data_IF_388725827859
#
_entry.id   IF_388725827859
#
_cell.length_a   1.000
_cell.length_b   1.000
_cell.length_c   1.000
_cell.angle_alpha   90.00
_cell.angle_beta   90.00
_cell.angle_gamma   90.00
#
_symmetry.space_group_name_H-M   'P 1'
#
loop_
_entity.id
_entity.type
_entity.pdbx_description
1 polymer ?
#
# COMPACT_ATOMS: atom_id res chain seq x y z
N UNK A 1 10.85 12.99 -21.67
CA UNK A 1 10.48 13.08 -20.85
C UNK A 1 9.11 12.13 -20.65
N UNK A 2 9.29 10.80 -19.39
CA UNK A 2 7.96 9.99 -19.76
C UNK A 2 7.14 10.27 -18.41
N UNK A 3 5.87 9.99 -18.35
CA UNK A 3 5.01 10.46 -17.25
C UNK A 3 4.54 8.67 -16.87
N UNK A 4 4.89 8.35 -15.26
CA UNK A 4 4.76 7.21 -14.53
C UNK A 4 3.71 7.54 -13.79
N UNK A 5 2.30 6.60 -14.15
CA UNK A 5 1.40 6.50 -13.15
C UNK A 5 1.81 5.74 -12.25
N UNK A 6 2.14 6.17 -10.35
CA UNK A 6 1.81 5.52 -9.42
C UNK A 6 1.12 5.45 -8.50
N UNK A 7 0.33 4.11 -8.22
CA UNK A 7 -1.01 3.59 -7.72
C UNK A 7 -0.57 3.54 -6.59
N UNK A 8 -0.71 4.48 -5.16
CA UNK A 8 -0.40 4.70 -4.09
C UNK A 8 -2.03 4.34 -3.37
N UNK A 9 -1.98 3.23 -2.01
CA UNK A 9 -3.11 3.62 -1.55
C UNK A 9 -3.03 4.07 0.41
N UNK A 10 -3.63 5.25 0.28
CA UNK A 10 -3.44 6.22 1.59
C UNK A 10 -4.56 5.73 2.47
N UNK A 11 -3.44 5.56 3.89
CA UNK A 11 -4.33 4.78 5.15
C UNK A 11 -3.96 5.49 6.14
N UNK A 12 -4.96 5.76 7.10
CA UNK A 12 -4.61 6.20 8.60
C UNK A 12 -2.93 5.65 9.24
N UNK A 13 -2.22 6.67 9.53
CA UNK A 13 -1.17 5.88 10.16
C UNK A 13 -0.94 4.65 11.09
N UNK A 14 -2.19 4.65 11.93
CA UNK A 14 -2.55 3.95 13.08
C UNK A 14 -2.81 2.26 12.27
N UNK A 15 -3.32 2.43 10.72
CA UNK A 15 -3.30 1.36 10.35
C UNK A 15 -2.28 0.62 9.79
N UNK A 16 -1.14 1.12 9.42
CA UNK A 16 0.00 0.44 9.27
C UNK A 16 0.25 -0.74 10.29
N UNK A 17 0.37 -0.11 11.59
CA UNK A 17 0.34 -1.31 12.61
C UNK A 17 -0.52 -2.63 12.37
N UNK A 18 -1.82 -2.00 12.85
CA UNK A 18 -2.75 -2.78 12.89
C UNK A 18 -2.49 -3.86 11.23
N UNK A 19 -2.53 -3.35 10.32
CA UNK A 19 -2.17 -3.99 8.86
C UNK A 19 -0.63 -5.48 8.88
N UNK A 20 -0.03 -4.58 9.78
CA UNK A 20 1.53 -5.59 10.16
C UNK A 20 0.77 -6.58 10.97
N UNK A 21 0.34 -6.27 12.12
CA UNK A 21 -0.31 -7.19 12.97
C UNK A 21 -0.99 -8.75 12.27
N UNK A 22 -1.91 -7.93 11.55
CA UNK A 22 -3.13 -8.94 11.51
C UNK A 22 -2.30 -10.00 10.11
N UNK A 23 -1.15 -9.25 9.00
CA UNK A 23 -1.26 -10.14 7.82
C UNK A 23 1.05 -10.79 8.60
N UNK A 24 1.23 -10.37 9.66
CA UNK A 24 2.39 -11.10 9.92
C UNK A 24 3.69 -10.20 8.98
N UNK A 25 3.01 -9.13 8.17
CA UNK A 25 4.88 -8.48 7.56
C UNK A 25 4.78 -7.69 8.29
N UNK A 26 6.47 -7.31 8.07
CA UNK A 26 7.16 -5.77 8.84
C UNK A 26 6.37 -5.17 8.43
N UNK A 27 6.56 -3.46 9.29
CA UNK A 27 6.32 -2.66 8.62
C UNK A 27 6.60 -1.57 7.24
N UNK A 28 7.88 -2.26 6.74
CA UNK A 28 8.39 -1.94 5.88
C UNK A 28 8.00 -2.15 4.67
N UNK A 29 7.30 -4.03 5.08
CA UNK A 29 6.55 -4.61 3.58
C UNK A 29 5.49 -3.94 3.47
N UNK A 30 4.82 -3.16 4.47
CA UNK A 30 3.47 -2.93 4.37
C UNK A 30 3.51 -1.72 3.50
N UNK A 31 4.44 -0.79 4.10
CA UNK A 31 5.11 0.81 3.54
C UNK A 31 4.50 0.24 1.92
N UNK A 32 5.55 -0.78 1.62
CA UNK A 32 5.98 -0.83 0.16
C UNK A 32 5.00 -1.13 -0.46
N UNK A 33 4.33 -1.78 0.29
CA UNK A 33 2.64 -2.63 -0.52
C UNK A 33 2.12 -1.61 -1.05
N UNK A 34 1.92 -0.58 0.22
CA UNK A 34 0.54 0.26 -0.15
C UNK A 34 1.00 1.45 -1.19
N UNK A 35 2.71 1.39 -1.58
CA UNK A 35 3.19 2.30 -2.49
C UNK A 35 3.02 1.60 -3.98
N UNK A 36 2.40 0.34 -3.66
CA UNK A 36 2.93 -0.30 -5.36
C UNK A 36 3.87 -0.76 -5.37
N UNK A 37 5.11 -0.71 -4.18
CA UNK A 37 6.54 -1.09 -5.03
C UNK A 37 6.85 -2.31 -5.09
N UNK A 38 5.97 -3.26 -4.56
CA UNK A 38 6.21 -4.89 -4.20
C UNK A 38 4.41 -5.34 -4.82
N UNK A 39 4.86 -6.25 -5.51
CA UNK A 39 3.65 -7.34 -6.07
C UNK A 39 3.46 -8.73 -5.13
N UNK A 40 4.19 -8.78 -4.45
CA UNK A 40 3.77 -10.45 -3.88
C UNK A 40 2.34 -10.62 -3.50
N UNK A 41 2.32 -12.13 -3.54
CA UNK A 41 0.71 -12.22 -2.62
C UNK A 41 0.42 -11.49 -1.32
N UNK A 42 1.70 -11.68 -0.26
CA UNK A 42 1.23 -10.74 1.11
C UNK A 42 1.39 -9.03 0.46
N UNK A 43 1.76 -8.66 -0.64
CA UNK A 43 1.64 -7.55 -0.89
C UNK A 43 0.57 -6.86 -1.30
N UNK A 44 -0.27 -8.03 -2.09
CA UNK A 44 -1.74 -8.08 -2.28
C UNK A 44 -2.75 -8.02 -1.05
N UNK A 45 -2.27 -9.18 -0.22
CA UNK A 45 -3.29 -8.89 0.89
C UNK A 45 -3.49 -8.05 2.26
N UNK A 46 -2.03 -7.05 1.59
CA UNK A 46 -1.71 -6.04 2.67
C UNK A 46 -3.18 -4.66 1.75
N UNK A 47 -3.07 -4.84 0.75
CA UNK A 47 -3.65 -3.70 -0.42
C UNK A 47 -4.63 -3.93 -0.02
N UNK A 48 -5.67 -5.30 0.11
CA UNK A 48 -6.70 -5.28 0.16
C UNK A 48 -7.56 -5.23 1.58
N UNK A 49 -6.84 -5.45 2.53
CA UNK A 49 -6.83 -5.19 4.04
C UNK A 49 -7.11 -3.91 4.09
N UNK A 50 -5.87 -3.14 3.46
CA UNK A 50 -6.22 -1.20 3.68
C UNK A 50 -7.62 -0.88 2.70
N UNK A 51 -7.81 -1.56 1.82
CA UNK A 51 -8.76 -0.65 0.80
C UNK A 51 -10.25 -1.39 1.75
N UNK A 52 -10.51 -2.53 2.06
CA UNK A 52 -11.68 -3.07 2.58
C UNK A 52 -11.77 -3.11 4.09
N UNK A 53 -10.65 -3.12 4.92
CA UNK A 53 -11.19 -3.03 6.01
C UNK A 53 -10.31 -1.51 7.27
N UNK A 54 -9.59 -1.35 6.25
CA UNK A 54 -9.09 0.15 6.86
C UNK A 54 -9.22 1.77 6.41
N UNK A 55 -10.39 1.43 5.13
CA UNK A 55 -10.60 2.38 4.58
C UNK A 55 -9.90 3.37 3.53
N UNK A 56 -8.88 2.22 3.32
CA UNK A 56 -7.85 3.02 1.90
C UNK A 56 -8.15 3.66 0.92
N UNK A 57 -7.56 4.34 0.27
CA UNK A 57 -7.98 5.54 -0.43
C UNK A 57 -6.81 4.92 -2.08
N UNK A 58 -7.04 4.79 -3.21
CA UNK A 58 -6.34 4.55 -3.90
C UNK A 58 -6.20 5.95 -4.35
N UNK A 59 -4.77 6.85 -4.79
CA UNK A 59 -4.13 7.56 -5.15
C UNK A 59 -3.21 7.64 -6.21
N UNK A 60 -3.83 8.19 -7.40
CA UNK A 60 -3.00 8.10 -8.36
C UNK A 60 -2.32 8.82 -8.61
N UNK A 61 -0.73 8.99 -8.74
CA UNK A 61 0.46 9.84 -8.56
C UNK A 61 1.03 9.91 -9.96
N UNK A 62 1.52 10.62 -10.36
CA UNK A 62 2.19 11.02 -11.86
C UNK A 62 3.50 11.46 -11.54
N UNK A 63 4.37 10.45 -11.50
CA UNK A 63 5.93 11.26 -11.64
C UNK A 63 6.44 11.24 -13.09
N UNK A 64 7.11 12.48 -13.26
CA UNK A 64 7.86 12.42 -14.49
C UNK A 64 9.40 12.54 -14.41
N UNK A 65 9.73 11.76 -15.37
CA UNK A 65 11.19 10.66 -15.57
C UNK A 65 11.90 11.10 -16.57
#
# INVERSE_FOLDING_TARGET
>A
MQAIKSEKIKVAPSAYCRISEETGASKSLVYMALRNAVHSQMAQRIRNLAINKYGGVIVNDVVFV
#
